data_IF_076894533867
#
_entry.id   IF_076894533867
#
_cell.length_a   1.000
_cell.length_b   1.000
_cell.length_c   1.000
_cell.angle_alpha   90.00
_cell.angle_beta   90.00
_cell.angle_gamma   90.00
#
_symmetry.space_group_name_H-M   'P 1'
#
loop_
_entity.id
_entity.type
_entity.pdbx_description
1 polymer ?
#
# COMPACT_ATOMS: atom_id res chain seq x y z
N UNK A 1 0.96 46.55 -31.23
CA UNK A 1 2.00 45.47 -31.36
C UNK A 1 1.00 44.47 -30.23
N UNK A 2 -0.04 44.25 -30.09
CA UNK A 2 -1.61 43.78 -29.50
C UNK A 2 -0.54 42.68 -28.76
N UNK A 3 -0.55 42.45 -27.51
CA UNK A 3 -0.46 41.45 -26.05
C UNK A 3 -2.08 40.60 -26.78
N UNK A 4 -1.37 39.48 -27.33
CA UNK A 4 -2.00 38.35 -27.24
C UNK A 4 -1.50 36.99 -26.16
N UNK A 5 -1.41 37.61 -24.85
CA UNK A 5 -1.00 36.57 -23.53
C UNK A 5 -2.31 36.22 -23.06
N UNK A 6 -3.52 35.49 -23.29
CA UNK A 6 -4.85 35.03 -22.40
C UNK A 6 -5.29 34.02 -23.28
N UNK A 7 -4.50 33.21 -23.52
CA UNK A 7 -5.39 32.03 -24.11
C UNK A 7 -5.16 30.72 -23.52
N UNK A 8 -3.74 30.27 -22.54
CA UNK A 8 -3.41 29.26 -21.78
C UNK A 8 -3.63 28.76 -20.72
N UNK A 9 -4.45 29.41 -20.49
CA UNK A 9 -4.61 29.23 -18.98
C UNK A 9 -6.10 28.20 -18.66
N UNK A 10 -6.61 27.62 -20.00
CA UNK A 10 -7.45 26.74 -19.50
C UNK A 10 -7.41 25.26 -19.70
N UNK A 11 -5.75 25.00 -19.29
CA UNK A 11 -6.00 23.23 -19.10
C UNK A 11 -4.89 22.88 -18.04
N UNK A 12 -4.02 24.52 -16.97
CA UNK A 12 -3.42 23.70 -16.13
C UNK A 12 -4.27 23.59 -14.92
N UNK A 13 -3.82 22.81 -14.47
CA UNK A 13 -4.21 21.73 -12.93
C UNK A 13 -4.15 23.24 -11.55
N UNK A 14 -4.41 23.15 -11.78
CA UNK A 14 -4.71 24.24 -9.75
C UNK A 14 -3.80 23.73 -8.61
N UNK A 15 -2.55 25.08 -8.52
CA UNK A 15 -1.29 24.42 -7.51
C UNK A 15 -1.94 24.66 -6.31
N UNK A 16 -2.81 23.95 -5.79
CA UNK A 16 -3.59 23.98 -4.04
C UNK A 16 -2.73 23.34 -3.42
N UNK A 17 -1.71 22.19 -3.51
CA UNK A 17 -1.12 21.38 -2.72
C UNK A 17 -0.21 21.37 -1.94
N UNK A 18 -0.50 21.63 -0.41
CA UNK A 18 0.90 22.04 0.02
C UNK A 18 1.86 20.91 0.24
N UNK A 19 2.97 21.42 0.89
CA UNK A 19 4.25 20.49 1.10
C UNK A 19 3.99 19.09 2.14
N UNK A 20 3.18 19.70 2.91
CA UNK A 20 2.88 18.84 4.19
C UNK A 20 1.50 17.74 3.30
N UNK A 21 0.66 18.40 2.37
CA UNK A 21 0.06 17.11 1.51
C UNK A 21 0.34 15.98 1.21
N UNK A 22 1.87 16.81 0.28
CA UNK A 22 2.50 15.66 -0.61
C UNK A 22 3.15 14.95 0.07
N UNK A 23 3.89 15.38 1.16
CA UNK A 23 4.66 14.04 1.76
C UNK A 23 3.28 13.49 2.48
N UNK A 24 1.95 13.94 3.05
CA UNK A 24 1.61 12.83 3.75
C UNK A 24 0.72 11.84 2.38
N UNK A 25 0.40 12.26 1.56
CA UNK A 25 -0.12 11.91 0.26
C UNK A 25 1.29 10.25 0.16
N UNK A 26 2.54 10.87 0.06
CA UNK A 26 3.63 10.37 -0.19
C UNK A 26 3.72 8.89 1.14
N UNK A 27 3.49 8.79 1.78
CA UNK A 27 4.03 8.35 3.14
C UNK A 27 2.25 7.49 3.07
N UNK A 28 0.86 7.95 3.12
CA UNK A 28 -0.26 7.10 2.93
C UNK A 28 -0.78 6.91 2.11
N UNK A 29 -0.55 6.74 0.59
CA UNK A 29 -1.21 6.66 -0.65
C UNK A 29 -0.30 5.54 -0.68
N UNK A 30 0.59 4.85 -0.03
CA UNK A 30 0.97 3.53 -0.31
C UNK A 30 0.46 3.05 0.73
N UNK A 31 0.26 3.24 1.82
CA UNK A 31 0.10 2.31 2.86
C UNK A 31 -1.48 2.21 2.91
N UNK A 32 -1.74 0.85 2.52
CA UNK A 32 -3.14 0.38 2.03
C UNK A 32 -3.28 -1.57 1.97
N UNK A 33 -4.87 -1.62 1.03
CA UNK A 33 -4.87 -2.69 0.88
C UNK A 33 -3.82 -3.80 1.19
N UNK A 34 -2.74 -3.27 -0.20
CA UNK A 34 -1.90 -4.27 -0.48
C UNK A 34 -1.01 -4.85 0.81
N UNK A 35 -0.55 -3.49 1.62
CA UNK A 35 0.31 -4.13 2.92
C UNK A 35 -0.63 -5.08 3.82
N UNK A 36 -1.86 -4.35 4.01
CA UNK A 36 -2.88 -4.75 5.33
C UNK A 36 -3.28 -6.51 5.15
N UNK A 37 -3.72 -6.70 3.46
CA UNK A 37 -4.52 -7.56 3.43
C UNK A 37 -3.59 -8.54 2.71
N UNK A 38 -3.24 -8.73 1.41
CA UNK A 38 -1.97 -9.44 0.97
C UNK A 38 -0.76 -9.69 1.25
N UNK A 39 -0.19 -9.07 2.73
CA UNK A 39 0.99 -9.45 3.61
C UNK A 39 1.05 -10.80 4.01
N UNK A 40 -0.46 -11.08 4.50
CA UNK A 40 -0.39 -12.76 4.66
C UNK A 40 -0.07 -13.67 3.64
N UNK A 41 -0.61 -13.25 2.82
CA UNK A 41 -0.69 -14.04 1.59
C UNK A 41 1.00 -14.46 1.18
N UNK A 42 1.25 -13.39 1.15
CA UNK A 42 3.07 -13.06 0.36
C UNK A 42 4.19 -14.13 1.66
N UNK A 43 3.32 -14.24 2.83
CA UNK A 43 4.09 -14.93 4.23
C UNK A 43 3.82 -16.56 3.85
N UNK A 44 2.49 -17.06 3.43
CA UNK A 44 1.38 -18.20 3.08
C UNK A 44 2.65 -19.34 2.19
N UNK A 45 2.83 -17.73 0.98
CA UNK A 45 2.95 -18.82 -0.65
C UNK A 45 3.93 -19.50 -0.37
N UNK A 46 5.21 -18.27 0.04
CA UNK A 46 6.79 -17.92 0.25
C UNK A 46 7.39 -18.02 1.46
N UNK A 47 7.04 -18.19 2.66
CA UNK A 47 7.37 -18.38 3.45
C UNK A 47 7.50 -16.99 4.01
N UNK A 48 8.22 -16.76 5.56
CA UNK A 48 8.89 -15.35 5.70
C UNK A 48 10.20 -15.12 5.16
N UNK A 49 11.11 -15.96 5.11
CA UNK A 49 12.43 -15.29 4.49
C UNK A 49 12.29 -14.87 3.00
N UNK A 50 11.61 -15.83 1.89
CA UNK A 50 11.47 -15.65 0.58
C UNK A 50 9.95 -14.40 0.72
N UNK A 51 8.92 -13.98 1.43
CA UNK A 51 8.73 -12.69 1.43
C UNK A 51 9.43 -11.33 1.89
N UNK A 52 10.37 -11.25 2.67
CA UNK A 52 11.22 -10.42 3.31
C UNK A 52 11.79 -10.36 1.89
N UNK A 53 12.50 -11.15 1.44
CA UNK A 53 13.45 -10.85 0.23
C UNK A 53 12.67 -10.95 -1.14
N UNK A 54 11.50 -10.78 -1.33
CA UNK A 54 10.42 -10.09 -2.07
C UNK A 54 10.49 -8.81 -2.29
N UNK A 55 9.82 -8.63 -0.62
CA UNK A 55 9.62 -7.19 -0.37
C UNK A 55 10.90 -6.61 -0.68
N UNK A 56 11.86 -6.78 -0.36
CA UNK A 56 13.29 -5.99 -0.12
C UNK A 56 13.98 -5.68 -1.66
N UNK A 57 13.83 -6.51 -2.76
CA UNK A 57 14.05 -6.67 -3.99
C UNK A 57 13.33 -5.56 -4.32
N UNK A 58 11.36 -5.83 -4.24
CA UNK A 58 10.57 -4.95 -4.96
C UNK A 58 10.85 -3.74 -4.53
N UNK A 59 11.12 -2.98 -3.33
CA UNK A 59 11.32 -2.23 -2.60
C UNK A 59 12.70 -1.48 -2.53
N UNK A 60 13.89 -2.05 -2.97
CA UNK A 60 15.18 -1.26 -3.72
C UNK A 60 14.79 -0.72 -5.18
N UNK A 61 13.76 -1.70 -6.17
CA UNK A 61 13.42 -1.40 -7.60
C UNK A 61 12.55 0.25 -7.60
N UNK A 62 11.52 0.05 -6.41
CA UNK A 62 10.63 1.08 -6.40
C UNK A 62 11.80 2.54 -5.95
N UNK A 63 12.46 2.03 -4.90
CA UNK A 63 13.71 2.86 -4.39
C UNK A 63 14.14 3.82 -5.40
N UNK A 64 14.53 3.44 -6.68
CA UNK A 64 15.62 3.48 -7.93
C UNK A 64 14.48 4.28 -8.68
N UNK A 65 13.16 3.82 -8.51
CA UNK A 65 12.29 4.20 -9.95
C UNK A 65 12.19 5.54 -9.23
N UNK A 66 11.63 5.81 -8.08
CA UNK A 66 11.30 6.75 -7.37
C UNK A 66 11.80 7.93 -7.39
N UNK A 67 13.48 7.62 -7.16
CA UNK A 67 14.69 8.56 -7.20
C UNK A 67 14.44 9.52 -8.51
N UNK A 68 14.61 8.85 -9.51
CA UNK A 68 14.57 8.74 -10.88
C UNK A 68 13.32 10.00 -11.17
N UNK A 69 12.13 9.61 -10.99
CA UNK A 69 11.04 10.23 -11.17
C UNK A 69 11.25 10.99 -10.37
N UNK A 70 11.59 11.29 -8.99
CA UNK A 70 11.74 12.62 -8.44
C UNK A 70 12.68 14.14 -8.87
N UNK A 71 13.82 13.24 -9.91
CA UNK A 71 14.58 14.27 -9.96
C UNK A 71 13.51 14.86 -11.51
N UNK A 72 12.97 13.88 -12.43
CA UNK A 72 12.28 14.28 -14.04
C UNK A 72 11.26 15.33 -13.20
N UNK A 73 10.64 15.32 -12.17
CA UNK A 73 8.71 15.98 -11.29
C UNK A 73 9.43 17.15 -10.85
N UNK A 74 10.70 17.21 -10.23
CA UNK A 74 11.54 18.54 -9.75
C UNK A 74 11.83 19.19 -10.80
N UNK A 75 12.35 18.72 -12.72
CA UNK A 75 13.11 19.68 -13.23
C UNK A 75 11.47 19.91 -13.77
N UNK A 76 10.62 19.67 -14.64
CA UNK A 76 9.43 19.32 -15.10
C UNK A 76 8.21 19.18 -14.75
N UNK A 77 7.98 19.73 -13.42
CA UNK A 77 6.12 19.30 -12.87
C UNK A 77 5.46 19.68 -13.82
N UNK A 78 4.60 18.05 -14.24
CA UNK A 78 3.91 18.58 -15.30
C UNK A 78 2.57 17.54 -14.62
N UNK A 79 1.40 17.53 -14.73
CA UNK A 79 0.29 16.72 -14.28
C UNK A 79 0.46 15.56 -15.38
N UNK A 80 0.43 15.19 -16.26
CA UNK A 80 0.97 14.05 -16.70
C UNK A 80 1.83 13.21 -16.35
N UNK A 81 3.20 13.85 -15.44
CA UNK A 81 4.15 12.76 -15.13
C UNK A 81 4.92 12.08 -15.74
N UNK A 82 4.60 10.69 -15.55
CA UNK A 82 5.79 9.39 -16.41
C UNK A 82 5.43 9.57 -17.72
N UNK A 83 3.93 9.98 -18.29
CA UNK A 83 3.43 9.37 -19.88
C UNK A 83 4.07 10.33 -20.09
N UNK A 84 3.58 12.24 -19.86
CA UNK A 84 4.36 13.25 -20.56
C UNK A 84 6.18 12.89 -20.62
N UNK A 85 7.03 12.71 -19.64
CA UNK A 85 8.03 12.38 -19.74
C UNK A 85 8.14 11.20 -20.80
N UNK A 86 7.84 10.43 -21.18
CA UNK A 86 7.88 9.00 -21.79
C UNK A 86 7.43 9.97 -23.50
N UNK A 87 6.36 10.87 -23.30
CA UNK A 87 5.99 11.20 -24.63
C UNK A 87 6.93 12.29 -25.52
N UNK A 88 7.47 13.01 -24.26
CA UNK A 88 8.63 14.10 -24.86
C UNK A 88 10.59 12.99 -24.90
N UNK A 89 10.88 12.33 -23.96
CA UNK A 89 11.87 11.90 -23.92
C UNK A 89 12.36 11.07 -24.83
N UNK A 90 11.44 9.51 -24.91
CA UNK A 90 11.43 8.77 -25.80
C UNK A 90 10.73 8.57 -26.86
N UNK A 91 8.88 8.22 -27.43
CA UNK A 91 8.62 8.40 -27.96
C UNK A 91 7.02 8.67 -27.68
N UNK A 92 6.12 9.77 -28.76
CA UNK A 92 4.88 9.42 -28.22
C UNK A 92 3.81 7.86 -28.18
N UNK A 93 4.37 7.54 -28.88
CA UNK A 93 3.42 5.80 -28.48
C UNK A 93 3.51 5.44 -27.30
N UNK A 94 4.97 4.99 -26.49
CA UNK A 94 4.86 4.88 -25.62
C UNK A 94 4.08 5.86 -24.63
N UNK A 95 4.18 6.80 -24.69
CA UNK A 95 4.25 8.00 -23.81
C UNK A 95 1.78 7.91 -23.95
N UNK A 96 1.40 7.53 -24.65
CA UNK A 96 0.26 7.04 -25.33
C UNK A 96 -0.08 5.71 -24.19
N UNK A 97 0.67 4.22 -24.60
CA UNK A 97 0.48 3.26 -23.86
C UNK A 97 0.85 3.05 -22.40
N UNK A 98 1.42 4.07 -21.90
CA UNK A 98 1.60 4.99 -20.31
C UNK A 98 0.40 4.76 -20.04
N UNK A 99 -0.09 6.20 -20.15
CA UNK A 99 -1.20 6.81 -19.79
C UNK A 99 -2.72 5.77 -20.12
N UNK A 100 -2.94 5.12 -20.75
CA UNK A 100 -3.60 4.09 -21.17
C UNK A 100 -3.78 3.20 -20.13
N UNK A 101 -2.31 2.04 -20.07
CA UNK A 101 -1.88 1.58 -18.84
C UNK A 101 -2.02 1.63 -17.47
N UNK A 102 -1.91 2.97 -16.96
CA UNK A 102 -1.82 4.04 -16.10
C UNK A 102 -3.57 4.06 -15.65
N UNK A 103 -4.41 4.31 -16.19
CA UNK A 103 -5.77 4.73 -16.61
C UNK A 103 -6.11 3.12 -15.69
N UNK A 104 -5.83 1.90 -16.76
CA UNK A 104 -6.65 0.81 -16.80
C UNK A 104 -6.20 -0.13 -15.44
N UNK A 105 -4.84 0.52 -14.71
CA UNK A 105 -4.38 -0.01 -13.73
C UNK A 105 -5.05 0.56 -12.09
N UNK A 106 -5.53 1.87 -12.53
CA UNK A 106 -6.15 2.53 -11.37
C UNK A 106 -7.77 1.84 -11.54
N UNK A 107 -8.60 1.94 -12.45
CA UNK A 107 -9.80 1.37 -12.79
C UNK A 107 -9.63 -0.15 -12.23
N UNK A 108 -8.77 -1.02 -11.92
CA UNK A 108 -9.22 -2.29 -11.45
C UNK A 108 -8.69 -2.14 -10.27
N UNK A 109 -7.41 -1.41 -9.60
CA UNK A 109 -7.44 -1.25 -8.27
C UNK A 109 -8.58 -0.54 -7.19
N UNK A 110 -9.28 0.17 -8.06
CA UNK A 110 -10.45 0.79 -6.99
C UNK A 110 -11.83 -0.14 -6.80
N UNK A 111 -12.02 -1.09 -8.36
CA UNK A 111 -12.98 -2.08 -8.27
C UNK A 111 -12.20 -3.48 -7.29
N UNK A 112 -10.96 -3.62 -7.23
CA UNK A 112 -10.54 -4.72 -5.95
C UNK A 112 -10.32 -3.92 -4.65
N UNK A 113 -10.35 -2.44 -4.06
CA UNK A 113 -10.13 -1.98 -3.42
C UNK A 113 -11.66 -1.90 -2.34
N UNK A 114 -13.04 -1.88 -3.36
CA UNK A 114 -14.68 -1.90 -3.02
C UNK A 114 -14.82 -3.16 -2.86
N UNK A 115 -14.21 -4.44 -3.10
CA UNK A 115 -14.67 -5.78 -2.83
C UNK A 115 -14.05 -6.08 -1.72
N UNK A 116 -12.77 -6.00 -1.17
CA UNK A 116 -11.67 -6.07 -0.20
C UNK A 116 -12.09 -5.06 0.60
N UNK A 117 -13.02 -3.96 0.77
CA UNK A 117 -13.24 -2.97 1.92
C UNK A 117 -14.94 -3.58 2.21
N UNK A 118 -15.83 -4.33 1.15
CA UNK A 118 -17.15 -4.90 1.47
C UNK A 118 -16.58 -6.41 2.28
N UNK A 119 -15.21 -7.00 2.10
CA UNK A 119 -14.69 -8.14 2.55
C UNK A 119 -14.33 -8.00 4.18
N UNK A 120 -13.62 -6.75 3.98
CA UNK A 120 -13.57 -6.16 5.68
C UNK A 120 -14.96 -5.95 6.86
N UNK A 121 -15.83 -5.13 6.13
CA UNK A 121 -16.55 -5.08 6.84
C UNK A 121 -17.41 -6.00 7.59
N UNK A 122 -17.15 -7.59 6.67
CA UNK A 122 -18.03 -8.40 7.13
C UNK A 122 -16.76 -9.18 8.52
N UNK A 123 -15.77 -8.57 8.82
CA UNK A 123 -15.16 -8.74 9.95
C UNK A 123 -16.71 -8.88 11.34
N UNK A 124 -17.45 -7.89 11.18
CA UNK A 124 -18.04 -8.22 12.08
C UNK A 124 -19.37 -8.51 12.09
N UNK A 125 -19.62 -9.26 12.51
CA UNK A 125 -20.86 -10.69 12.81
C UNK A 125 -22.85 -9.89 12.52
N UNK A 126 -22.41 -8.55 13.05
CA UNK A 126 -24.04 -8.06 12.92
C UNK A 126 -23.74 -6.91 11.57
N UNK A 127 -22.64 -7.27 10.55
CA UNK A 127 -22.90 -6.51 9.26
C UNK A 127 -23.21 -7.34 8.26
N UNK A 128 -23.23 -8.80 8.62
CA UNK A 128 -23.51 -9.72 8.06
C UNK A 128 -25.18 -9.61 7.18
N UNK A 129 -25.75 -9.22 7.57
CA UNK A 129 -26.89 -8.86 7.29
C UNK A 129 -27.24 -8.38 5.98
N UNK A 130 -26.40 -7.58 5.79
CA UNK A 130 -26.82 -6.71 4.20
C UNK A 130 -26.13 -7.75 2.74
N UNK A 131 -26.44 -8.15 1.72
CA UNK A 131 -25.52 -8.84 1.15
C UNK A 131 -24.41 -8.30 0.38
N UNK A 132 -23.37 -8.83 -0.01
CA UNK A 132 -21.78 -8.36 -0.14
C UNK A 132 -22.16 -7.06 -0.90
N UNK A 133 -22.83 -7.31 -1.84
CA UNK A 133 -22.86 -6.13 -3.06
C UNK A 133 -23.36 -4.94 -3.05
N UNK A 134 -24.60 -5.22 -1.88
CA UNK A 134 -24.97 -3.61 -0.99
C UNK A 134 -23.84 -3.17 -0.70
N UNK A 135 -22.84 -3.67 0.11
CA UNK A 135 -21.52 -3.19 0.92
C UNK A 135 -20.51 -2.19 -0.21
N UNK A 136 -20.38 -3.21 -1.42
CA UNK A 136 -19.63 -2.85 -2.56
C UNK A 136 -19.86 -1.82 -3.42
N UNK A 137 -21.61 -1.36 -3.37
CA UNK A 137 -22.41 0.12 -4.04
C UNK A 137 -22.13 0.89 -2.90
N UNK A 138 -22.52 0.77 -1.74
CA UNK A 138 -22.25 1.78 -1.12
C UNK A 138 -20.69 2.30 -0.53
N UNK A 139 -19.83 1.90 -0.67
CA UNK A 139 -18.50 2.04 -0.81
C UNK A 139 -18.25 2.92 -2.29
N UNK A 140 -18.69 2.23 -3.21
CA UNK A 140 -18.28 3.08 -4.74
C UNK A 140 -19.23 4.41 -4.52
N UNK A 141 -20.21 4.41 -3.80
CA UNK A 141 -21.36 5.98 -3.82
C UNK A 141 -20.17 6.58 -2.80
N UNK A 142 -20.00 6.18 -1.86
CA UNK A 142 -18.79 6.92 -0.50
C UNK A 142 -17.75 7.65 -1.42
N UNK A 143 -16.95 6.54 -2.29
CA UNK A 143 -15.78 6.75 -2.93
C UNK A 143 -16.48 7.98 -4.01
N UNK A 144 -17.19 8.22 -4.84
CA UNK A 144 -17.68 9.25 -5.67
C UNK A 144 -18.00 9.76 -5.27
N UNK A 145 -18.60 10.37 -4.17
CA UNK A 145 -18.78 11.69 -3.46
C UNK A 145 -17.60 12.35 -2.91
N UNK A 146 -16.62 11.59 -2.44
CA UNK A 146 -15.49 12.21 -1.96
C UNK A 146 -14.43 12.95 -3.20
N UNK A 147 -14.76 12.16 -4.00
CA UNK A 147 -13.98 12.54 -5.15
C UNK A 147 -14.90 13.61 -5.95
N UNK A 148 -16.11 14.02 -5.92
CA UNK A 148 -16.85 15.20 -6.32
C UNK A 148 -16.53 16.46 -5.56
N UNK A 149 -16.01 16.13 -4.72
CA UNK A 149 -14.97 17.35 -3.39
C UNK A 149 -14.19 17.92 -4.20
N UNK A 150 -14.00 19.11 -3.92
CA UNK A 150 -12.63 20.20 -4.28
C UNK A 150 -11.27 19.45 -3.87
N UNK A 151 -10.32 19.79 -4.71
CA UNK A 151 -8.84 19.62 -4.23
C UNK A 151 -8.17 19.71 -3.03
N UNK A 152 -8.64 20.86 -2.47
CA UNK A 152 -8.24 21.33 -0.77
C UNK A 152 -8.83 20.36 -0.39
N UNK A 153 -10.36 20.31 -0.07
CA UNK A 153 -10.75 19.52 0.90
C UNK A 153 -10.54 17.55 0.76
N UNK A 154 -9.95 17.11 -0.60
CA UNK A 154 -9.50 15.62 -0.87
C UNK A 154 -7.75 16.44 -0.35
N UNK A 155 -6.99 17.22 -0.80
CA UNK A 155 -6.00 16.84 0.12
C UNK A 155 -5.82 16.94 1.25
N UNK A 156 -6.84 17.39 2.40
CA UNK A 156 -6.86 17.60 4.07
C UNK A 156 -7.51 16.57 4.29
N UNK A 157 -8.09 15.47 3.62
CA UNK A 157 -8.80 14.26 3.82
C UNK A 157 -7.65 12.71 4.29
N UNK A 158 -7.08 13.62 2.87
CA UNK A 158 -6.02 12.62 2.55
C UNK A 158 -4.85 12.66 3.73
N UNK A 159 -4.39 14.00 3.80
CA UNK A 159 -3.83 13.75 5.72
C UNK A 159 -3.99 13.64 6.04
N UNK A 160 -5.51 13.35 7.04
CA UNK A 160 -5.64 12.48 7.96
C UNK A 160 -5.96 11.37 7.79
N UNK A 161 -6.78 10.48 6.80
CA UNK A 161 -6.19 9.75 6.76
C UNK A 161 -4.94 8.53 6.88
N UNK A 162 -4.08 9.58 5.88
CA UNK A 162 -2.51 8.82 6.18
C UNK A 162 -2.13 9.16 7.43
N UNK A 163 -2.48 10.26 8.09
CA UNK A 163 -1.83 10.09 9.55
C UNK A 163 -2.38 8.98 10.21
N UNK A 164 -3.45 8.28 10.09
CA UNK A 164 -4.13 7.50 10.91
C UNK A 164 -3.43 6.04 10.34
N UNK A 165 -3.19 5.87 9.43
CA UNK A 165 -2.51 4.39 8.90
C UNK A 165 -1.40 4.58 9.19
N UNK A 166 -0.44 5.59 9.27
CA UNK A 166 0.90 5.53 9.88
C UNK A 166 1.04 5.20 10.86
N UNK A 167 0.24 5.75 12.01
CA UNK A 167 0.44 5.63 13.59
C UNK A 167 -0.46 4.22 13.82
N UNK A 168 -1.43 4.08 13.14
CA UNK A 168 -1.66 2.44 13.26
C UNK A 168 -0.62 1.49 12.91
N UNK A 169 -0.07 2.00 12.02
CA UNK A 169 1.21 0.67 11.50
C UNK A 169 2.71 0.62 12.44
N UNK A 170 3.14 2.37 13.15
CA UNK A 170 3.79 2.20 14.17
C UNK A 170 3.21 1.57 15.54
N UNK A 171 2.57 2.05 16.15
CA UNK A 171 1.68 1.21 17.14
C UNK A 171 1.45 -0.82 16.82
N UNK A 172 1.21 -0.93 15.29
CA UNK A 172 1.40 -2.41 14.99
C UNK A 172 3.07 -2.78 15.33
N UNK A 173 4.14 -2.11 14.62
CA UNK A 173 5.14 -2.39 14.93
C UNK A 173 5.64 -2.72 16.07
N UNK A 174 5.18 -1.46 17.24
CA UNK A 174 5.93 -1.32 18.90
C UNK A 174 5.22 -2.45 19.71
N UNK A 175 3.64 -2.76 19.11
CA UNK A 175 2.79 -4.07 19.67
C UNK A 175 3.75 -5.64 19.39
N UNK A 176 3.76 -5.43 18.30
CA UNK A 176 4.40 -7.12 17.22
C UNK A 176 5.79 -7.20 17.87
N UNK A 177 6.72 -6.50 18.37
CA UNK A 177 7.89 -6.46 18.82
C UNK A 177 8.10 -6.58 20.33
N UNK A 178 6.82 -6.06 21.22
CA UNK A 178 6.73 -6.37 22.76
C UNK A 178 6.22 -7.60 22.82
N UNK A 179 5.34 -8.11 21.90
CA UNK A 179 4.98 -9.81 21.54
C UNK A 179 6.09 -10.35 21.41
N UNK A 180 6.47 -10.58 20.50
CA UNK A 180 7.95 -11.40 20.05
C UNK A 180 9.08 -10.93 21.36
N UNK A 181 9.17 -10.63 22.14
CA UNK A 181 9.93 -10.97 23.45
C UNK A 181 8.84 -11.23 24.68
N UNK A 182 7.82 -11.66 24.33
CA UNK A 182 6.87 -12.36 25.38
C UNK A 182 6.25 -11.34 26.65
N UNK A 183 6.45 -9.62 26.45
CA UNK A 183 6.03 -8.80 26.79
C UNK A 183 4.66 -8.38 27.24
N UNK A 184 4.13 -9.00 25.92
CA UNK A 184 2.76 -8.89 25.21
C UNK A 184 2.89 -10.40 25.19
N UNK A 185 1.19 -10.97 25.69
CA UNK A 185 0.54 -12.49 25.08
C UNK A 185 1.24 -13.76 26.01
N UNK A 186 2.35 -12.97 26.66
CA UNK A 186 2.72 -14.13 27.67
C UNK A 186 3.79 -15.10 27.30
N UNK A 187 3.96 -15.53 25.81
CA UNK A 187 4.58 -16.45 25.37
C UNK A 187 6.03 -15.46 24.82
N UNK A 188 7.10 -16.07 25.02
CA UNK A 188 8.17 -15.48 24.18
C UNK A 188 8.06 -16.37 23.19
N UNK A 189 7.95 -15.83 21.67
CA UNK A 189 8.24 -16.21 20.75
C UNK A 189 9.20 -16.27 19.83
N UNK A 190 9.75 -14.75 19.80
CA UNK A 190 11.23 -15.12 19.29
C UNK A 190 11.48 -15.05 18.06
N UNK A 191 11.97 -16.10 17.29
CA UNK A 191 12.31 -16.79 16.42
C UNK A 191 11.56 -18.39 15.79
N UNK A 192 11.04 -18.52 16.62
CA UNK A 192 10.45 -19.78 16.37
C UNK A 192 9.88 -19.89 15.36
N UNK A 193 9.00 -19.36 14.55
CA UNK A 193 8.19 -19.14 13.08
C UNK A 193 8.91 -19.19 11.80
N UNK A 194 10.66 -18.93 12.22
CA UNK A 194 11.64 -19.23 11.32
C UNK A 194 11.66 -20.48 10.89
N UNK A 195 11.58 -21.37 12.01
CA UNK A 195 12.49 -23.07 11.81
C UNK A 195 10.83 -24.11 12.23
N UNK A 196 9.22 -23.38 11.58
CA UNK A 196 8.16 -24.18 11.60
C UNK A 196 8.47 -24.99 9.86
N UNK A 197 8.45 -26.24 10.00
CA UNK A 197 7.92 -26.85 8.53
C UNK A 197 9.69 -26.39 8.03
N UNK A 198 8.76 -25.89 6.75
CA UNK A 198 10.07 -25.64 5.41
C UNK A 198 10.41 -24.25 5.87
N UNK A 199 9.56 -23.72 6.63
CA UNK A 199 10.38 -22.07 6.94
C UNK A 199 11.81 -21.92 7.35
N UNK A 200 12.65 -21.09 6.91
CA UNK A 200 12.24 -19.86 6.38
C UNK A 200 11.80 -19.27 4.90
N UNK A 201 11.98 -20.17 4.35
CA UNK A 201 12.01 -20.46 2.72
C UNK A 201 10.73 -21.68 2.15
N UNK A 202 9.54 -21.34 1.90
CA UNK A 202 8.76 -22.07 1.38
C UNK A 202 8.64 -22.51 0.16
N UNK A 203 7.91 -23.40 -0.34
CA UNK A 203 7.20 -23.77 -2.06
C UNK A 203 6.21 -24.98 -2.15
N UNK A 204 5.97 -24.94 -3.30
CA UNK A 204 5.12 -26.16 -3.56
C UNK A 204 5.79 -27.72 -3.31
N UNK A 205 6.67 -27.40 -3.43
CA UNK A 205 7.77 -28.69 -3.12
C UNK A 205 9.45 -27.98 -2.45
N UNK A 206 9.70 -28.87 -1.34
CA UNK A 206 10.26 -28.77 -0.64
C UNK A 206 12.15 -28.34 -0.83
N UNK A 207 12.19 -28.38 -2.52
CA UNK A 207 12.99 -28.45 -3.71
C UNK A 207 13.69 -26.67 -3.39
N UNK A 208 15.16 -26.55 -3.83
CA UNK A 208 15.31 -24.77 -4.03
C UNK A 208 14.38 -24.41 -4.75
N UNK A 209 14.38 -25.06 -6.19
CA UNK A 209 13.54 -24.50 -7.72
C UNK A 209 11.97 -24.26 -7.06
N UNK A 210 11.45 -24.98 -6.39
CA UNK A 210 10.02 -24.64 -5.89
C UNK A 210 9.73 -23.34 -4.82
N UNK A 211 10.99 -23.29 -3.92
CA UNK A 211 11.35 -22.11 -2.76
C UNK A 211 11.47 -20.90 -3.67
N UNK A 212 12.22 -20.76 -4.62
CA UNK A 212 12.60 -19.52 -5.73
C UNK A 212 11.24 -19.44 -6.86
N UNK A 213 10.73 -20.24 -6.72
CA UNK A 213 9.29 -20.05 -7.93
C UNK A 213 8.02 -19.26 -6.96
N UNK A 214 7.74 -19.91 -5.80
CA UNK A 214 7.43 -19.55 -4.80
C UNK A 214 7.62 -17.61 -4.42
N UNK A 215 8.92 -17.28 -4.33
CA UNK A 215 9.64 -16.01 -3.89
C UNK A 215 9.57 -14.97 -4.89
N UNK A 216 9.32 -15.60 -5.90
CA UNK A 216 8.96 -14.85 -7.82
C UNK A 216 7.48 -14.68 -7.48
N UNK A 217 7.13 -16.05 -7.07
CA UNK A 217 5.32 -15.13 -7.52
C UNK A 217 5.07 -14.07 -6.05
N UNK A 218 5.64 -14.23 -5.29
CA UNK A 218 5.55 -13.09 -4.31
C UNK A 218 5.61 -11.86 -4.55
N UNK A 219 6.93 -11.43 -5.44
CA UNK A 219 7.13 -10.29 -6.57
C UNK A 219 5.85 -9.45 -6.87
N UNK A 220 4.86 -10.39 -7.03
CA UNK A 220 3.48 -9.39 -7.59
C UNK A 220 3.04 -9.07 -6.72
N UNK A 221 2.68 -9.41 -5.80
CA UNK A 221 1.92 -9.55 -4.21
C UNK A 221 2.79 -8.11 -3.64
N UNK A 222 4.07 -8.00 -3.45
CA UNK A 222 4.65 -6.83 -3.16
C UNK A 222 4.75 -5.75 -4.19
N UNK A 223 4.81 -6.09 -6.25
CA UNK A 223 4.84 -5.00 -6.14
C UNK A 223 3.48 -4.16 -6.29
N UNK A 224 1.97 -5.15 -5.89
CA UNK A 224 0.82 -4.73 -5.37
C UNK A 224 0.71 -3.84 -4.30
N UNK A 225 1.74 -4.50 -2.98
CA UNK A 225 1.61 -3.34 -2.55
C UNK A 225 2.46 -2.20 -1.97
N UNK A 226 3.54 -1.86 -2.70
CA UNK A 226 4.05 -0.51 -3.94
C UNK A 226 3.37 0.13 -3.96
N UNK A 227 2.02 -0.17 -4.99
CA UNK A 227 1.33 0.81 -5.44
C UNK A 227 0.83 2.45 -4.86
N UNK A 228 0.72 3.20 -5.60
CA UNK A 228 1.06 4.44 -4.86
C UNK A 228 2.23 5.33 -5.00
N UNK A 229 2.67 4.56 -4.45
CA UNK A 229 4.36 5.59 -4.46
C UNK A 229 4.69 6.18 -5.77
N UNK A 230 3.89 6.29 -6.45
CA UNK A 230 4.37 6.89 -7.75
C UNK A 230 3.31 8.62 -7.69
N UNK A 231 2.24 8.50 -6.56
CA UNK A 231 1.90 9.44 -6.71
C UNK A 231 2.32 10.57 -6.35
N UNK A 232 3.45 10.85 -5.80
CA UNK A 232 4.57 11.86 -5.75
C UNK A 232 4.89 12.64 -7.15
N UNK A 233 4.96 11.84 -8.35
CA UNK A 233 5.52 12.12 -9.92
C UNK A 233 4.15 13.28 -10.05
N UNK A 234 2.95 12.29 -9.84
CA UNK A 234 1.72 12.94 -9.95
C UNK A 234 1.18 14.37 -9.44
N UNK A 235 1.14 14.11 -8.32
CA UNK A 235 0.54 15.45 -7.50
C UNK A 235 1.92 16.78 -8.03
N UNK A 236 3.67 16.66 -8.33
CA UNK A 236 4.23 17.47 -8.84
C UNK A 236 3.75 18.83 -9.22
N UNK A 237 2.51 18.25 -10.27
CA UNK A 237 1.76 19.17 -11.55
C UNK A 237 0.85 19.89 -10.00
N UNK A 238 -0.07 19.50 -9.09
CA UNK A 238 -0.60 19.98 -8.32
C UNK A 238 0.09 20.91 -6.87
N UNK A 239 1.30 20.26 -7.57
CA UNK A 239 2.32 21.33 -5.82
C UNK A 239 2.25 22.98 -5.74
N UNK A 240 2.12 23.51 -4.53
CA UNK A 240 2.38 24.76 -5.00
C UNK A 240 4.28 25.27 -4.77
N UNK A 241 4.60 24.21 -4.76
CA UNK A 241 6.14 24.45 -4.79
C UNK A 241 6.96 23.14 -4.93
N UNK A 242 6.68 22.71 -6.55
CA UNK A 242 7.39 21.16 -6.38
C UNK A 242 9.21 21.33 -6.34
N UNK A 243 9.60 22.11 -6.83
CA UNK A 243 11.02 21.85 -6.40
C UNK A 243 11.62 21.72 -4.92
N UNK A 244 10.93 22.26 -3.83
CA UNK A 244 11.32 21.91 -2.49
C UNK A 244 10.41 20.61 -1.96
N UNK A 245 9.23 20.64 -2.77
CA UNK A 245 7.99 19.56 -2.29
C UNK A 245 8.85 18.16 -2.79
N UNK A 246 9.00 18.09 -3.73
CA UNK A 246 9.10 16.46 -4.21
C UNK A 246 10.28 15.85 -4.05
N UNK A 247 11.63 16.62 -3.68
CA UNK A 247 12.81 16.38 -3.22
C UNK A 247 12.52 15.61 -1.56
N UNK A 248 12.15 16.44 -0.94
CA UNK A 248 11.46 15.81 0.36
C UNK A 248 10.76 14.96 0.32
N UNK A 249 9.25 14.59 -0.50
CA UNK A 249 8.76 13.96 -0.59
C UNK A 249 9.53 12.11 -0.97
N UNK A 250 10.47 12.35 -2.18
CA UNK A 250 10.99 10.96 -2.40
C UNK A 250 12.05 10.91 -1.63
N UNK A 251 12.59 11.40 -0.82
CA UNK A 251 13.96 11.28 0.53
C UNK A 251 13.14 10.29 1.17
N UNK A 252 11.94 10.74 1.61
CA UNK A 252 10.55 9.82 2.64
C UNK A 252 10.57 8.48 1.69
N UNK A 253 10.52 8.02 1.07
CA UNK A 253 10.58 6.56 0.01
C UNK A 253 11.28 6.01 0.85
N UNK A 254 12.30 5.72 1.20
CA UNK A 254 13.54 4.99 1.70
C UNK A 254 12.60 4.79 3.14
N UNK A 255 12.98 5.65 4.11
CA UNK A 255 12.20 5.45 5.32
C UNK A 255 10.95 4.53 5.45
N UNK A 256 10.42 4.55 4.57
CA UNK A 256 9.00 4.45 4.59
C UNK A 256 9.04 2.94 3.56
N UNK A 257 9.76 2.57 2.61
CA UNK A 257 10.06 1.20 2.36
C UNK A 257 10.57 0.38 3.32
N UNK A 258 11.24 0.83 4.02
CA UNK A 258 12.22 0.42 5.34
C UNK A 258 11.19 0.00 6.75
N UNK A 259 10.14 0.76 6.92
CA UNK A 259 9.37 0.58 8.24
C UNK A 259 8.19 0.22 7.79
N UNK A 260 7.82 0.30 7.10
CA UNK A 260 6.40 -0.11 6.49
C UNK A 260 6.14 -1.48 6.11
N UNK A 261 7.27 -1.53 5.12
CA UNK A 261 6.98 -2.96 4.67
C UNK A 261 7.87 -3.30 5.31
N UNK A 262 9.22 -3.35 4.74
CA UNK A 262 10.20 -4.72 5.44
C UNK A 262 10.23 -4.68 7.02
N UNK A 263 10.21 -3.84 7.14
CA UNK A 263 10.21 -4.35 8.80
C UNK A 263 8.68 -4.93 9.82
N UNK A 264 7.51 -4.56 8.90
CA UNK A 264 6.38 -4.82 9.47
C UNK A 264 6.11 -6.63 8.90
N UNK A 265 6.52 -6.67 7.43
CA UNK A 265 6.50 -8.31 6.99
C UNK A 265 7.46 -9.02 7.97
N UNK A 266 8.68 -8.48 8.53
CA UNK A 266 9.19 -8.60 9.22
C UNK A 266 8.54 -9.73 10.45
N UNK A 267 8.14 -8.79 11.13
CA UNK A 267 7.17 -8.59 12.15
C UNK A 267 5.65 -9.23 12.25
N UNK A 268 5.18 -9.72 11.46
CA UNK A 268 4.51 -10.73 10.76
C UNK A 268 4.81 -12.13 10.56
N UNK A 269 5.93 -11.96 10.08
CA UNK A 269 6.56 -13.60 9.71
C UNK A 269 7.34 -13.83 11.36
N UNK A 270 7.53 -13.42 12.11
CA UNK A 270 7.88 -13.96 13.12
C UNK A 270 6.81 -14.10 14.01
N UNK A 271 5.67 -13.47 13.83
CA UNK A 271 4.49 -13.70 14.67
C UNK A 271 3.41 -14.54 14.09
N UNK A 272 3.27 -14.28 12.95
CA UNK A 272 2.41 -15.60 12.51
C UNK A 272 2.75 -16.53 12.06
N UNK A 273 3.00 -17.93 12.37
CA UNK A 273 3.23 -19.08 11.22
C UNK A 273 2.59 -19.21 10.05
N UNK A 274 3.20 -19.34 8.95
CA UNK A 274 3.21 -19.51 7.53
C UNK A 274 2.07 -20.71 7.35
N UNK A 275 1.92 -21.59 8.20
CA UNK A 275 1.08 -22.86 8.33
C UNK A 275 -0.17 -22.26 9.10
N UNK A 276 -0.39 -20.97 9.64
CA UNK A 276 -1.24 -20.52 10.32
C UNK A 276 -2.99 -20.66 9.68
N UNK A 277 -3.83 -21.36 9.88
CA UNK A 277 -5.09 -21.14 9.63
C UNK A 277 -5.89 -20.19 9.79
N UNK A 278 -5.70 -18.74 10.21
CA UNK A 278 -6.16 -17.16 9.72
C UNK A 278 -5.68 -17.05 8.44
N UNK A 279 -4.64 -17.31 7.95
CA UNK A 279 -3.57 -16.85 6.45
C UNK A 279 -4.34 -18.04 5.57
N UNK A 280 -4.82 -18.99 6.06
CA UNK A 280 -4.81 -20.09 5.14
C UNK A 280 -6.47 -19.69 4.56
N UNK A 281 -7.01 -19.31 5.29
CA UNK A 281 -8.46 -18.85 5.72
C UNK A 281 -8.34 -17.98 4.45
N UNK A 282 -7.87 -16.94 4.07
CA UNK A 282 -7.72 -15.81 3.24
C UNK A 282 -7.71 -16.59 1.77
N UNK A 283 -7.74 -17.95 1.26
CA UNK A 283 -7.38 -18.55 0.19
C UNK A 283 -8.93 -18.96 -0.42
N UNK A 284 -10.06 -19.06 0.39
CA UNK A 284 -10.94 -19.54 0.54
C UNK A 284 -11.95 -18.02 0.13
N UNK A 285 -12.66 -18.10 -0.65
CA UNK A 285 -14.03 -16.64 -1.06
C UNK A 285 -14.99 -16.44 0.38
N UNK A 286 -15.30 -18.34 1.43
CA UNK A 286 -16.37 -17.95 2.19
C UNK A 286 -15.33 -18.24 3.57
N UNK A 287 -14.24 -18.04 3.82
CA UNK A 287 -13.82 -17.53 5.16
C UNK A 287 -12.91 -15.80 5.40
N UNK A 288 -13.38 -15.00 5.59
CA UNK A 288 -12.63 -13.28 5.75
C UNK A 288 -11.18 -13.28 5.67
N UNK A 289 -10.60 -13.04 4.64
CA UNK A 289 -9.81 -12.81 5.05
C UNK A 289 -8.87 -11.64 5.79
N UNK A 290 -8.77 -12.13 7.31
CA UNK A 290 -8.06 -11.68 8.35
C UNK A 290 -6.97 -10.72 7.90
N UNK A 291 -6.54 -9.60 8.17
CA UNK A 291 -5.02 -9.06 7.92
C UNK A 291 -4.48 -10.02 8.84
N UNK A 292 -3.61 -9.60 8.31
CA UNK A 292 -2.59 -10.37 9.67
C UNK A 292 -1.87 -9.22 10.37
N UNK A 293 -1.92 -7.94 10.22
CA UNK A 293 -2.73 -7.14 11.75
C UNK A 293 -3.43 -7.37 12.48
N UNK A 294 -4.70 -7.31 11.89
CA UNK A 294 -5.34 -7.43 13.18
C UNK A 294 -5.27 -8.58 13.77
N UNK A 295 -4.83 -9.65 13.11
CA UNK A 295 -4.29 -11.45 14.17
C UNK A 295 -3.20 -10.99 15.29
N UNK A 296 -2.33 -10.25 15.00
CA UNK A 296 -1.42 -9.81 15.86
C UNK A 296 -1.71 -9.35 16.99
N UNK A 297 -2.70 -8.35 16.50
CA UNK A 297 -3.50 -7.74 17.82
C UNK A 297 -4.08 -8.56 18.47
N UNK A 298 -5.08 -9.01 18.12
CA UNK A 298 -5.76 -10.90 18.38
C UNK A 298 -4.95 -11.61 19.43
N UNK A 299 -3.62 -11.97 18.95
CA UNK A 299 -2.94 -12.77 19.77
C UNK A 299 -2.23 -12.36 21.04
N UNK A 300 -1.83 -10.78 20.76
CA UNK A 300 -1.06 -10.16 21.74
C UNK A 300 -2.41 -10.21 22.90
N UNK A 301 -4.33 -10.71 23.00
CA UNK A 301 -4.71 -10.36 23.88
C UNK A 301 -5.23 -8.91 23.74
N UNK A 302 -5.77 -8.12 22.83
CA UNK A 302 -6.39 -6.52 22.41
C UNK A 302 -7.75 -6.87 21.24
N UNK A 303 -8.43 -7.67 22.04
CA UNK A 303 -9.70 -8.06 20.94
C UNK A 303 -10.26 -6.42 20.36
N UNK A 304 -10.45 -5.67 21.43
CA UNK A 304 -10.65 -4.06 20.48
C UNK A 304 -10.09 -3.91 20.21
N UNK A 305 -8.43 -3.36 20.12
CA UNK A 305 -7.75 -3.00 19.28
C UNK A 305 -7.17 -3.98 17.82
N UNK A 306 -8.20 -5.54 17.77
CA UNK A 306 -8.35 -5.75 16.60
C UNK A 306 -9.42 -5.19 15.78
N UNK A 307 -10.57 -4.83 16.64
CA UNK A 307 -11.92 -4.35 15.55
C UNK A 307 -11.37 -3.16 15.18
N UNK A 308 -10.45 -1.86 15.96
CA UNK A 308 -10.10 -1.10 16.01
C UNK A 308 -9.06 -1.25 14.51
N UNK A 309 -8.53 -2.21 14.60
CA UNK A 309 -7.50 -2.01 13.54
C UNK A 309 -8.45 -2.34 12.38
N UNK A 310 -9.07 -3.11 12.09
CA UNK A 310 -10.09 -3.65 10.70
C UNK A 310 -10.86 -2.49 10.67
N UNK A 311 -11.22 -1.31 11.42
CA UNK A 311 -11.79 -0.48 11.18
C UNK A 311 -11.08 0.65 10.55
N UNK A 312 -9.92 0.69 10.53
CA UNK A 312 -8.62 1.72 10.12
C UNK A 312 -8.14 0.75 8.93
N UNK A 313 -8.16 -0.42 8.89
CA UNK A 313 -8.08 -1.06 7.08
C UNK A 313 -9.32 -0.58 5.83
N UNK A 314 -10.26 -0.63 6.72
CA UNK A 314 -11.81 -0.33 6.28
C UNK A 314 -11.77 0.85 5.79
#
# INVERSE_FOLDING_TARGET
>A
MTNNSNNNNATEVKRNLRSRHISMIAIGGCIGSGLFMTSGQAIQSAGPGGAIVAYLCIGLMVYFLMTSLGEMATYLPTSGSFSTYATRYVDPSLGFALGWNYWFNWVITVAADVELSALAISYWEHMRVLPHWAWSLLFLVIIIALNSLSVKVYGESEYWFALIKVVVVIIFLVVGCLTIFGILGGEYIGFKNLTIGDAPFVGEDSSLSGQILATLGVFLIAGYSFQGTELIGITAGESENPEKSIPKAVKQVFWRILIFYVLAILVIGLLIPYTSPDLLGAASAEEIAKSPFTIVFKNAGFALAASVMNAVIL
#
